data_IF_675430561846
#
_entry.id   IF_675430561846
#
_cell.length_a   1.000
_cell.length_b   1.000
_cell.length_c   1.000
_cell.angle_alpha   90.00
_cell.angle_beta   90.00
_cell.angle_gamma   90.00
#
_symmetry.space_group_name_H-M   'P 1'
#
loop_
_entity.id
_entity.type
_entity.pdbx_description
1 polymer ?
#
# COMPACT_ATOMS: atom_id res chain seq x y z
N UNK A 1 -15.46 13.70 -7.31
CA UNK A 1 -14.04 14.04 -7.63
C UNK A 1 -14.40 15.02 -9.07
N UNK A 2 -13.18 15.88 -8.89
CA UNK A 2 -13.34 16.60 -10.21
C UNK A 2 -12.31 16.14 -11.41
N UNK A 3 -12.30 16.60 -12.40
CA UNK A 3 -11.93 16.06 -13.85
C UNK A 3 -10.47 16.01 -13.16
N UNK A 4 -9.84 17.31 -12.64
CA UNK A 4 -8.36 17.12 -12.36
C UNK A 4 -8.12 15.80 -11.81
N UNK A 5 -8.57 15.52 -10.28
CA UNK A 5 -9.12 14.05 -9.96
C UNK A 5 -8.54 12.98 -11.09
N UNK A 6 -9.21 13.03 -11.65
CA UNK A 6 -9.37 11.84 -12.53
C UNK A 6 -7.74 11.84 -13.82
N UNK A 7 -7.93 12.58 -14.40
CA UNK A 7 -6.58 13.28 -14.76
C UNK A 7 -5.07 12.79 -13.82
N UNK A 8 -4.95 13.35 -12.78
CA UNK A 8 -4.02 12.83 -11.66
C UNK A 8 -4.07 11.00 -11.18
N UNK A 9 -5.57 10.51 -11.22
CA UNK A 9 -5.25 8.94 -11.23
C UNK A 9 -5.32 8.25 -12.09
N UNK A 10 -5.21 8.69 -13.61
CA UNK A 10 -4.89 8.58 -14.84
C UNK A 10 -3.13 7.70 -14.91
N UNK A 11 -2.61 9.14 -14.71
CA UNK A 11 -1.56 9.58 -14.73
C UNK A 11 -0.44 8.63 -13.24
N UNK A 12 -1.39 8.54 -12.27
CA UNK A 12 -0.50 7.76 -11.50
C UNK A 12 -1.28 6.43 -11.51
N UNK A 13 -2.19 5.65 -12.40
CA UNK A 13 -1.90 4.69 -12.76
C UNK A 13 -0.70 4.03 -14.11
N UNK A 14 -0.54 4.94 -14.86
CA UNK A 14 0.32 5.12 -15.73
C UNK A 14 1.84 4.91 -15.50
N UNK A 15 2.11 5.64 -14.83
CA UNK A 15 3.20 5.78 -13.84
C UNK A 15 3.58 4.83 -12.58
N UNK A 16 2.82 3.89 -12.17
CA UNK A 16 2.44 2.70 -11.48
C UNK A 16 2.72 1.60 -11.96
N UNK A 17 1.85 1.50 -13.39
CA UNK A 17 2.59 0.59 -14.70
C UNK A 17 4.21 0.93 -14.58
N UNK A 18 4.74 2.02 -14.88
CA UNK A 18 6.04 1.85 -15.31
C UNK A 18 7.00 1.43 -14.24
N UNK A 19 6.46 1.59 -12.93
CA UNK A 19 7.43 1.36 -11.51
C UNK A 19 7.71 -0.01 -11.79
N UNK A 20 6.38 -0.66 -11.60
CA UNK A 20 6.33 -2.15 -11.80
C UNK A 20 7.33 -2.54 -13.34
N UNK A 21 6.85 -2.14 -14.18
CA UNK A 21 7.30 -2.55 -15.61
C UNK A 21 9.03 -2.79 -15.40
N UNK A 22 9.59 -1.60 -14.85
CA UNK A 22 10.82 -0.80 -15.02
C UNK A 22 12.01 -1.89 -13.72
N UNK A 23 10.96 -2.04 -12.94
CA UNK A 23 11.99 -2.14 -11.72
C UNK A 23 12.07 -0.97 -10.77
N UNK A 24 11.35 -0.18 -10.81
CA UNK A 24 12.09 1.21 -10.33
C UNK A 24 11.23 1.73 -9.13
N UNK A 25 10.93 1.26 -7.88
CA UNK A 25 10.22 1.11 -6.72
C UNK A 25 10.32 2.47 -5.60
N UNK A 26 11.04 3.38 -6.40
CA UNK A 26 11.64 4.68 -5.62
C UNK A 26 10.08 5.65 -6.35
N UNK A 27 9.62 5.14 -7.92
CA UNK A 27 8.57 5.89 -8.25
C UNK A 27 7.13 6.00 -7.52
N UNK A 28 7.42 4.34 -6.68
CA UNK A 28 6.05 4.28 -5.79
C UNK A 28 5.87 5.35 -4.95
N UNK A 29 6.38 5.78 -3.92
CA UNK A 29 5.86 7.07 -3.25
C UNK A 29 5.59 8.01 -3.64
N UNK A 30 5.75 8.63 -5.40
CA UNK A 30 5.13 9.81 -5.46
C UNK A 30 3.47 9.08 -6.24
N UNK A 31 2.96 7.74 -6.51
CA UNK A 31 1.87 7.65 -7.54
C UNK A 31 0.86 6.79 -6.42
N UNK A 32 1.17 6.22 -5.36
CA UNK A 32 0.09 5.96 -4.72
C UNK A 32 -0.84 6.72 -3.96
N UNK A 33 -1.24 8.05 -4.30
CA UNK A 33 -2.52 8.97 -3.95
C UNK A 33 -3.29 8.40 -4.87
N UNK A 34 -4.31 8.16 -4.70
CA UNK A 34 -5.89 7.94 -5.40
C UNK A 34 -6.83 9.21 -4.95
N UNK A 35 -7.01 10.03 -5.60
CA UNK A 35 -8.06 10.92 -5.55
C UNK A 35 -9.70 11.02 -5.87
N UNK A 36 -9.92 9.71 -6.06
CA UNK A 36 -11.43 8.95 -6.25
C UNK A 36 -11.59 8.31 -4.73
N UNK A 37 -11.15 6.84 -5.73
CA UNK A 37 -11.87 6.20 -4.57
C UNK A 37 -11.32 6.01 -2.62
N UNK A 38 -9.81 6.41 -2.05
CA UNK A 38 -10.06 6.63 -1.08
C UNK A 38 -10.72 7.64 0.06
N UNK A 39 -10.26 8.60 -0.36
CA UNK A 39 -10.88 9.81 0.16
C UNK A 39 -12.09 9.77 0.63
N UNK A 40 -12.83 8.85 0.27
CA UNK A 40 -14.50 8.51 0.75
C UNK A 40 -14.55 7.36 1.18
N UNK A 41 -13.23 6.45 0.92
CA UNK A 41 -13.06 5.25 2.28
C UNK A 41 -12.95 5.28 3.58
N UNK A 42 -11.82 6.42 3.38
CA UNK A 42 -11.26 6.96 4.94
C UNK A 42 -11.61 6.78 5.81
N UNK A 43 -13.14 7.31 5.97
CA UNK A 43 -13.83 7.27 6.97
C UNK A 43 -14.38 5.98 7.62
N UNK A 44 -14.33 5.21 6.36
CA UNK A 44 -14.91 3.48 6.93
C UNK A 44 -13.76 2.68 7.34
N UNK A 45 -12.78 3.19 6.51
CA UNK A 45 -11.35 2.89 7.02
C UNK A 45 -10.07 2.93 7.89
N UNK A 46 -10.13 2.84 8.84
CA UNK A 46 -9.35 3.69 9.96
C UNK A 46 -7.89 3.54 9.55
N UNK A 47 -7.46 2.15 9.23
CA UNK A 47 -6.39 1.87 9.19
C UNK A 47 -5.45 2.59 8.05
N UNK A 48 -6.54 2.67 6.93
CA UNK A 48 -5.83 3.95 5.89
C UNK A 48 -5.23 5.45 6.04
N UNK A 49 -5.61 6.17 6.49
CA UNK A 49 -5.18 7.44 7.12
C UNK A 49 -4.09 7.29 8.34
N UNK A 50 -4.09 6.45 8.98
CA UNK A 50 -2.86 5.95 9.60
C UNK A 50 -1.88 5.45 9.29
N UNK A 51 -1.96 4.84 8.38
CA UNK A 51 -0.88 4.06 8.32
C UNK A 51 -0.12 4.76 7.33
N UNK A 52 -1.00 5.95 6.30
CA UNK A 52 -0.52 6.79 5.32
C UNK A 52 0.33 7.77 6.32
N UNK A 53 0.60 8.02 7.09
CA UNK A 53 1.35 8.73 8.47
C UNK A 53 3.10 8.17 8.38
N UNK A 54 3.04 7.04 7.84
CA UNK A 54 4.48 6.12 7.91
C UNK A 54 4.52 6.22 6.57
N UNK A 55 4.40 7.23 5.78
CA UNK A 55 5.07 7.28 4.29
C UNK A 55 6.70 8.16 4.64
N UNK A 56 7.52 7.27 3.61
CA UNK A 56 8.47 7.74 3.86
C UNK A 56 9.49 7.21 5.61
N UNK A 57 9.28 6.81 6.06
CA UNK A 57 9.71 6.27 7.60
C UNK A 57 10.10 4.62 7.22
N UNK A 58 11.58 4.29 7.47
CA UNK A 58 11.96 2.74 7.40
C UNK A 58 11.81 2.41 6.10
N UNK A 59 11.82 3.25 5.08
CA UNK A 59 11.66 2.69 4.09
C UNK A 59 10.35 2.34 3.15
N UNK A 60 9.07 2.04 3.94
CA UNK A 60 7.76 2.74 3.57
C UNK A 60 7.78 3.67 2.55
N UNK A 61 7.22 3.61 1.42
CA UNK A 61 7.27 4.17 -0.05
C UNK A 61 5.48 4.54 0.23
N UNK A 62 4.82 4.29 0.80
CA UNK A 62 3.33 4.65 1.06
C UNK A 62 2.25 3.40 1.37
N UNK A 63 1.49 3.82 1.47
CA UNK A 63 -0.19 2.73 2.31
C UNK A 63 -1.28 2.95 1.53
N UNK A 64 -1.82 2.32 0.85
CA UNK A 64 -3.13 1.89 -0.13
C UNK A 64 -3.95 1.34 0.44
N UNK A 65 -5.54 0.89 -0.13
CA UNK A 65 -6.01 0.60 -0.05
C UNK A 65 -6.40 -1.21 -0.33
N UNK A 66 -5.96 -2.05 0.23
CA UNK A 66 -6.14 -3.41 -0.61
C UNK A 66 -7.80 -3.59 -1.33
N UNK A 67 -7.52 -3.34 -2.80
CA UNK A 67 -9.63 -3.42 -2.74
C UNK A 67 -10.11 -2.54 -2.68
N UNK A 68 -11.15 -2.98 -2.11
CA UNK A 68 -12.42 -2.09 -1.30
C UNK A 68 -12.13 -1.71 0.35
N UNK A 69 -10.96 -2.46 0.60
CA UNK A 69 -10.75 -2.45 2.05
C UNK A 69 -11.47 -3.54 2.77
N UNK A 70 -11.39 -3.28 4.38
CA UNK A 70 -10.65 -2.50 4.97
C UNK A 70 -9.33 -2.59 5.34
N UNK A 71 -8.58 -3.83 4.75
CA UNK A 71 -7.63 -4.28 4.62
C UNK A 71 -6.40 -3.33 3.80
N UNK A 72 -5.26 -2.86 4.37
CA UNK A 72 -4.56 -1.68 3.73
C UNK A 72 -3.18 -2.71 3.01
N UNK A 73 -2.57 -2.29 2.05
CA UNK A 73 -1.23 -2.41 1.46
C UNK A 73 -0.52 -1.14 2.20
N UNK A 74 0.99 -1.91 2.68
CA UNK A 74 2.38 -1.08 2.61
C UNK A 74 3.09 -1.62 2.06
N UNK A 75 3.46 -0.66 1.00
CA UNK A 75 4.63 -0.78 -0.01
C UNK A 75 5.85 0.26 0.13
N UNK A 76 6.78 -1.16 0.46
CA UNK A 76 8.28 -0.87 1.38
C UNK A 76 9.11 -1.60 0.16
N UNK A 77 10.22 -0.28 0.14
CA UNK A 77 11.48 -0.07 -0.52
C UNK A 77 12.03 -1.91 -0.42
N UNK A 78 12.24 -2.76 -1.11
CA UNK A 78 13.19 -3.79 -1.04
C UNK A 78 14.77 -3.92 -0.20
N UNK A 79 15.14 -2.54 0.10
CA UNK A 79 16.45 -2.18 0.62
C UNK A 79 15.98 -2.42 2.31
N UNK A 80 15.00 -2.05 2.26
CA UNK A 80 14.18 -2.18 3.85
C UNK A 80 14.26 -2.78 4.58
N UNK A 81 14.35 -2.86 5.87
CA UNK A 81 14.02 -4.16 7.09
C UNK A 81 12.72 -4.54 7.16
N UNK A 82 12.12 -5.17 6.82
CA UNK A 82 10.77 -6.10 6.59
C UNK A 82 10.35 -5.99 8.11
N UNK A 83 11.39 -6.62 9.16
CA UNK A 83 11.26 -6.68 10.37
C UNK A 83 11.25 -5.18 11.29
N UNK A 84 11.74 -4.16 11.23
CA UNK A 84 11.65 -2.87 11.14
C UNK A 84 10.53 -2.02 11.01
N UNK A 85 9.93 -2.15 9.58
CA UNK A 85 8.79 -1.57 9.18
C UNK A 85 7.40 -2.70 10.15
N UNK A 86 7.44 -3.53 9.87
CA UNK A 86 6.38 -4.42 10.92
C UNK A 86 6.78 -4.11 12.06
N UNK A 87 7.53 -3.63 13.02
CA UNK A 87 7.47 -3.10 14.67
C UNK A 87 7.56 -1.89 14.69
N UNK A 88 7.80 -0.91 13.59
CA UNK A 88 7.04 0.27 13.11
C UNK A 88 5.56 0.20 12.80
N UNK A 89 4.96 -0.10 12.42
CA UNK A 89 3.75 -0.19 11.90
C UNK A 89 2.78 -0.80 13.16
N UNK A 90 2.68 -1.65 13.65
CA UNK A 90 2.54 -2.68 15.02
C UNK A 90 2.76 -1.39 15.91
N UNK A 91 3.49 -0.61 16.69
CA UNK A 91 3.56 0.50 17.68
C UNK A 91 3.46 1.55 17.21
N UNK A 92 2.74 1.95 15.90
CA UNK A 92 2.30 3.09 15.50
C UNK A 92 0.43 2.70 15.39
N UNK A 93 -0.21 1.62 15.38
CA UNK A 93 -0.97 0.98 15.34
C UNK A 93 -2.02 1.33 17.15
N UNK A 94 -1.12 0.23 17.64
CA UNK A 94 -0.68 0.90 19.21
C UNK A 94 -1.30 2.08 19.39
N UNK A 95 -0.56 2.91 19.53
CA UNK A 95 -0.62 3.80 19.72
C UNK A 95 -2.14 5.07 19.46
N UNK A 96 -2.28 4.35 18.22
CA UNK A 96 -3.44 5.26 17.88
C UNK A 96 -4.54 4.44 18.13
N UNK A 97 -4.33 3.02 18.75
CA UNK A 97 -5.61 2.20 19.38
C UNK A 97 -6.37 1.34 18.15
N UNK A 98 -5.46 1.36 17.14
CA UNK A 98 -5.83 0.31 16.31
C UNK A 98 -5.53 -1.30 15.98
N UNK A 99 -5.94 -2.07 15.41
CA UNK A 99 -5.67 -3.22 15.56
C UNK A 99 -5.71 -4.10 13.91
N UNK A 100 -4.36 -4.78 13.91
CA UNK A 100 -4.98 -5.35 12.86
C UNK A 100 -4.03 -6.39 12.66
N UNK A 101 -3.60 -7.62 11.97
CA UNK A 101 -2.66 -8.94 11.31
C UNK A 101 -1.90 -7.84 10.32
N UNK A 102 -0.54 -8.08 11.00
CA UNK A 102 0.89 -7.68 9.79
C UNK A 102 0.96 -8.60 9.62
N UNK A 103 1.02 -9.18 7.55
CA UNK A 103 1.20 -10.27 7.60
C UNK A 103 2.29 -9.47 5.80
N UNK A 104 3.28 -9.97 6.51
CA UNK A 104 4.76 -9.77 4.89
C UNK A 104 4.03 -10.94 4.12
N UNK A 105 4.66 -9.92 2.67
CA UNK A 105 4.14 -10.52 1.51
C UNK A 105 4.70 -10.16 0.26
N UNK A 106 4.98 -10.73 -0.77
CA UNK A 106 5.55 -10.08 -1.91
C UNK A 106 4.50 -10.91 -3.28
N UNK A 107 4.66 -10.17 -4.24
CA UNK A 107 3.93 -10.03 -5.42
C UNK A 107 4.41 -11.33 -6.20
N UNK A 108 3.20 -12.36 -6.12
CA UNK A 108 4.09 -13.76 -6.39
C UNK A 108 3.66 -13.75 -7.63
N UNK A 109 4.77 -14.28 -8.63
CA UNK A 109 5.20 -14.72 -9.93
C UNK A 109 3.81 -16.02 -10.34
N UNK A 110 3.09 -16.74 -9.38
CA UNK A 110 2.54 -18.40 -9.81
C UNK A 110 1.22 -17.99 -9.22
N UNK A 111 0.21 -18.23 -9.89
CA UNK A 111 -0.88 -18.01 -9.49
C UNK A 111 -1.38 -19.17 -8.64
N UNK A 112 -3.00 -19.32 -8.64
CA UNK A 112 -3.64 -20.69 -8.36
C UNK A 112 -2.84 -22.08 -8.85
N UNK A 113 -2.72 -22.53 -7.84
CA UNK A 113 -2.57 -23.81 -8.61
C UNK A 113 -3.00 -25.47 -7.75
N UNK A 114 -3.18 -26.46 -8.52
CA UNK A 114 -3.78 -27.57 -7.88
C UNK A 114 -3.12 -28.17 -7.12
N UNK A 115 -3.12 -28.49 -5.35
CA UNK A 115 -2.46 -28.98 -4.76
C UNK A 115 -2.94 -30.60 -4.84
N UNK A 116 -3.60 -31.15 -5.83
CA UNK A 116 -4.11 -32.64 -5.80
C UNK A 116 -2.34 -33.91 -5.92
N UNK A 117 -1.69 -33.78 -4.89
CA UNK A 117 -1.03 -35.02 -4.68
C UNK A 117 -2.11 -35.88 -4.97
N UNK A 118 -1.52 -36.79 -5.74
CA UNK A 118 -2.35 -38.33 -5.81
C UNK A 118 -1.19 -39.19 -4.96
#
# INVERSE_FOLDING_TARGET
YSRADAVTNVQNSMLLLAAFSQGRPELLSAVLEDRIHQPYRSALCPLLPSLQELKGKDGILGAVLSGAGPSVLIFVDPRASLSKVQKLAAAHLSRNRLTAELIPTSITARGARSSFTK
#
